data_IF_502853783861
#
_entry.id   IF_502853783861
#
_cell.length_a   1.000
_cell.length_b   1.000
_cell.length_c   1.000
_cell.angle_alpha   90.00
_cell.angle_beta   90.00
_cell.angle_gamma   90.00
#
_symmetry.space_group_name_H-M   'P 1'
#
loop_
_entity.id
_entity.type
_entity.pdbx_description
1 polymer ?
#
# COMPACT_ATOMS: atom_id res chain seq x y z
N UNK A 1 2.85 11.18 9.63
CA UNK A 1 1.77 11.39 10.45
C UNK A 1 0.93 10.54 11.24
N UNK A 2 0.54 10.31 12.05
CA UNK A 2 -0.57 9.22 12.67
C UNK A 2 -2.03 9.52 11.61
N UNK A 3 -2.49 7.80 11.99
CA UNK A 3 -3.61 8.04 11.21
C UNK A 3 -4.70 8.98 11.92
N UNK A 4 -4.56 9.34 13.09
CA UNK A 4 -5.47 10.29 13.52
C UNK A 4 -5.17 11.68 12.71
N UNK A 5 -3.77 11.92 12.46
CA UNK A 5 -3.62 13.20 12.36
C UNK A 5 -4.09 12.97 10.68
N UNK A 6 -3.85 12.50 10.29
CA UNK A 6 -4.29 12.41 8.51
C UNK A 6 -5.46 12.24 8.48
N UNK A 7 -6.49 11.62 9.48
CA UNK A 7 -7.63 11.61 9.29
C UNK A 7 -8.86 12.69 9.57
N UNK A 8 -7.80 13.48 10.75
CA UNK A 8 -8.85 14.90 10.80
C UNK A 8 -8.09 16.06 9.82
N UNK A 9 -6.60 15.87 9.30
CA UNK A 9 -6.63 16.73 8.21
C UNK A 9 -7.39 16.53 6.92
N UNK A 10 -7.58 15.50 6.27
CA UNK A 10 -8.69 15.18 5.50
C UNK A 10 -10.08 16.03 5.68
N UNK A 11 -10.31 15.76 7.34
CA UNK A 11 -11.53 16.62 7.03
C UNK A 11 -11.70 18.23 7.70
N UNK A 12 -10.26 18.65 7.46
CA UNK A 12 -9.83 20.35 7.65
C UNK A 12 -10.15 20.63 9.12
N UNK A 13 -9.69 19.27 10.18
CA UNK A 13 -9.75 19.14 11.23
C UNK A 13 -8.31 19.12 11.70
N UNK A 14 -8.29 19.41 13.03
CA UNK A 14 -6.55 19.42 13.85
C UNK A 14 -7.25 19.18 15.49
N UNK A 15 -6.29 18.17 15.88
CA UNK A 15 -6.55 17.52 17.30
C UNK A 15 -7.27 18.90 18.41
N UNK A 16 -6.69 20.14 18.24
CA UNK A 16 -7.34 21.14 18.73
C UNK A 16 -8.64 21.80 18.81
N UNK A 17 -9.56 21.46 17.69
CA UNK A 17 -10.60 21.48 17.58
C UNK A 17 -11.44 20.02 18.01
N UNK A 18 -11.22 18.84 18.14
CA UNK A 18 -12.13 17.90 18.83
C UNK A 18 -11.73 18.15 20.45
N UNK A 19 -10.94 18.71 21.35
CA UNK A 19 -10.50 19.35 22.15
C UNK A 19 -11.50 20.43 22.47
N UNK A 20 -11.25 21.19 21.47
CA UNK A 20 -12.20 22.54 21.64
C UNK A 20 -13.80 22.16 21.55
N UNK A 21 -14.38 21.16 20.94
CA UNK A 21 -15.68 20.64 20.93
C UNK A 21 -16.30 19.08 21.71
N UNK A 22 -15.17 18.75 22.76
CA UNK A 22 -15.44 17.85 23.00
C UNK A 22 -15.00 17.72 24.72
N UNK A 23 -14.31 18.80 25.22
CA UNK A 23 -13.24 17.98 26.02
C UNK A 23 -12.54 17.18 26.26
N UNK A 24 -12.29 16.63 24.77
CA UNK A 24 -11.06 15.34 25.31
C UNK A 24 -9.70 15.89 24.89
N UNK A 25 -9.12 15.57 26.05
CA UNK A 25 -7.52 16.41 26.14
C UNK A 25 -6.66 16.07 25.17
N UNK A 26 -5.57 16.76 24.37
CA UNK A 26 -4.78 16.66 23.40
C UNK A 26 -3.95 15.39 23.90
N UNK A 27 -3.14 14.86 25.12
CA UNK A 27 -2.66 14.18 25.89
C UNK A 27 -3.39 12.55 25.37
N UNK A 28 -4.74 12.64 25.61
CA UNK A 28 -5.41 11.13 25.48
C UNK A 28 -5.36 11.22 23.86
N UNK A 29 -6.11 12.34 22.84
CA UNK A 29 -5.34 12.28 21.50
C UNK A 29 -4.22 11.93 20.90
N UNK A 30 -3.51 12.32 21.35
CA UNK A 30 -1.64 12.11 21.52
C UNK A 30 -1.78 10.08 21.79
N UNK A 31 -1.94 10.04 22.71
CA UNK A 31 -1.92 8.78 23.31
C UNK A 31 -2.57 7.25 22.21
N UNK A 32 -3.70 7.66 21.41
CA UNK A 32 -3.86 6.69 20.35
C UNK A 32 -3.82 7.13 18.92
N UNK A 33 -2.40 8.21 18.95
CA UNK A 33 -0.93 8.12 17.41
C UNK A 33 -0.79 6.53 17.28
N UNK A 34 -0.14 6.17 18.85
CA UNK A 34 0.93 5.08 18.57
C UNK A 34 0.18 3.92 18.74
N UNK A 35 -1.06 3.38 18.45
CA UNK A 35 -2.08 2.15 18.55
C UNK A 35 -3.05 2.13 17.35
N UNK A 36 -3.27 0.82 17.32
CA UNK A 36 -4.21 0.85 16.21
C UNK A 36 -5.56 1.30 16.27
N UNK A 37 -6.20 1.49 15.43
CA UNK A 37 -8.10 1.82 15.45
C UNK A 37 -8.29 0.99 16.68
N UNK A 38 -8.50 -0.17 16.16
CA UNK A 38 -8.99 -1.26 17.16
C UNK A 38 -8.68 -0.47 18.72
N UNK A 39 -7.79 -0.14 19.01
CA UNK A 39 -7.71 0.26 20.80
C UNK A 39 -8.11 1.55 20.85
N UNK A 40 -8.69 2.32 19.98
CA UNK A 40 -9.32 3.27 20.46
C UNK A 40 -10.65 3.35 21.33
N UNK A 41 -10.44 4.13 21.86
CA UNK A 41 -12.45 4.04 23.10
C UNK A 41 -13.36 4.32 22.36
N UNK A 42 -14.39 4.18 22.85
CA UNK A 42 -15.67 4.20 22.06
C UNK A 42 -15.99 6.13 22.10
N UNK A 43 -15.62 6.67 23.31
CA UNK A 43 -15.69 7.55 23.84
C UNK A 43 -14.42 8.98 22.70
N UNK A 44 -13.73 7.91 22.33
CA UNK A 44 -12.19 8.57 21.40
C UNK A 44 -13.62 9.04 19.68
N UNK A 45 -14.03 8.14 19.24
CA UNK A 45 -14.65 7.85 18.32
C UNK A 45 -15.37 8.84 18.47
N UNK A 46 -16.65 8.77 19.22
CA UNK A 46 -17.81 9.55 19.39
C UNK A 46 -17.01 11.15 19.43
N UNK A 47 -15.78 11.42 20.23
CA UNK A 47 -15.89 12.90 20.19
C UNK A 47 -15.03 13.42 18.30
N UNK A 48 -14.13 12.49 18.15
CA UNK A 48 -13.66 12.82 17.02
C UNK A 48 -15.23 12.73 15.88
N UNK A 49 -16.20 11.75 15.63
CA UNK A 49 -17.55 12.24 14.89
C UNK A 49 -17.99 13.24 15.03
N UNK A 50 -18.30 13.56 16.27
CA UNK A 50 -19.12 14.93 16.86
C UNK A 50 -18.44 16.43 16.24
N UNK A 51 -17.04 16.25 16.11
CA UNK A 51 -15.64 17.10 15.21
C UNK A 51 -16.11 17.33 14.11
N UNK A 52 -15.86 16.24 13.39
CA UNK A 52 -16.02 16.54 11.70
C UNK A 52 -17.50 16.04 11.31
N UNK A 53 -18.35 15.95 12.52
CA UNK A 53 -20.31 15.83 11.71
C UNK A 53 -20.54 14.87 10.86
N UNK A 54 -19.70 13.28 11.44
CA UNK A 54 -20.34 12.39 10.95
C UNK A 54 -20.33 11.41 11.45
N UNK A 55 -21.42 10.34 11.42
CA UNK A 55 -21.55 9.30 12.13
C UNK A 55 -20.46 8.88 12.69
N UNK A 56 -20.88 7.71 13.78
CA UNK A 56 -19.59 7.18 14.91
C UNK A 56 -18.77 6.00 14.05
N UNK A 57 -20.15 5.05 12.93
CA UNK A 57 -19.49 4.56 12.21
C UNK A 57 -18.90 4.51 10.96
N UNK A 58 -19.51 5.80 10.41
CA UNK A 58 -18.16 6.17 9.14
C UNK A 58 -17.41 6.85 10.08
N UNK A 59 -16.91 7.17 10.67
CA UNK A 59 -15.85 7.60 11.38
C UNK A 59 -15.08 6.34 11.75
N UNK A 60 -15.47 5.30 11.88
CA UNK A 60 -14.07 4.19 12.56
C UNK A 60 -14.66 3.54 11.36
N UNK A 61 -14.86 3.56 10.46
CA UNK A 61 -15.14 2.67 8.83
C UNK A 61 -13.68 3.55 8.37
N UNK A 62 -13.82 4.37 8.38
CA UNK A 62 -12.76 5.22 7.77
C UNK A 62 -11.66 5.35 8.44
N UNK A 63 -11.49 5.24 9.41
CA UNK A 63 -10.16 4.95 10.07
C UNK A 63 -9.38 3.63 10.13
N UNK A 64 -10.51 2.76 10.34
CA UNK A 64 -9.74 1.52 9.67
C UNK A 64 -9.53 1.16 8.16
N UNK A 65 -10.25 2.26 7.07
CA UNK A 65 -9.77 1.82 6.41
C UNK A 65 -8.10 2.59 5.88
N UNK A 66 -8.03 3.90 6.95
CA UNK A 66 -6.73 4.81 6.45
C UNK A 66 -5.67 3.58 6.98
N UNK A 67 -5.81 3.02 8.00
CA UNK A 67 -5.37 2.00 8.89
C UNK A 67 -4.88 1.53 7.90
N UNK A 68 -5.34 0.33 7.55
CA UNK A 68 -5.24 -0.72 5.81
C UNK A 68 -4.16 -0.01 4.89
N UNK A 69 -4.65 1.66 4.75
CA UNK A 69 -3.98 2.73 3.52
C UNK A 69 -2.62 3.03 3.74
N UNK A 70 -2.86 2.90 5.43
CA UNK A 70 -1.61 3.15 5.89
C UNK A 70 -0.10 1.92 6.42
N UNK A 71 -0.94 1.42 6.47
CA UNK A 71 -0.70 -0.12 6.93
C UNK A 71 0.50 -0.32 5.19
N UNK A 72 1.73 0.32 4.97
CA UNK A 72 2.33 -0.24 4.32
C UNK A 72 3.03 -1.34 4.34
N UNK A 73 2.64 -2.25 4.00
CA UNK A 73 3.53 -4.05 3.42
C UNK A 73 4.99 -3.52 2.99
N UNK A 74 5.83 -3.26 3.57
CA UNK A 74 7.24 -2.90 2.89
C UNK A 74 8.14 -4.28 2.08
N UNK A 75 7.95 -4.51 1.32
CA UNK A 75 8.58 -5.72 0.59
C UNK A 75 10.28 -5.63 0.88
N UNK A 76 10.88 -5.95 1.12
CA UNK A 76 12.48 -5.80 1.25
C UNK A 76 13.28 -7.34 0.28
N UNK A 77 12.00 -8.06 -0.02
CA UNK A 77 12.18 -9.52 -1.12
C UNK A 77 11.74 -10.50 -1.50
N UNK A 78 11.87 -11.14 -1.62
CA UNK A 78 10.30 -12.23 -2.76
C UNK A 78 9.58 -12.83 -1.44
N UNK A 79 10.15 -13.16 -0.99
CA UNK A 79 9.77 -13.90 0.85
C UNK A 79 8.64 -13.08 1.15
N UNK A 80 8.80 -11.47 1.42
CA UNK A 80 8.22 -10.68 2.02
C UNK A 80 6.69 -10.20 1.04
N UNK A 81 7.04 -9.81 -0.54
CA UNK A 81 6.46 -9.81 -1.22
C UNK A 81 4.85 -11.26 -1.11
N UNK A 82 5.83 -12.25 -1.38
CA UNK A 82 4.50 -13.01 -1.56
C UNK A 82 3.22 -13.36 0.40
N UNK A 83 4.29 -12.92 1.23
CA UNK A 83 3.83 -12.63 2.13
C UNK A 83 2.50 -11.54 2.06
N UNK A 84 2.70 -9.92 1.59
CA UNK A 84 1.97 -9.80 1.09
C UNK A 84 0.71 -9.73 0.24
N UNK A 85 1.23 -10.91 -0.95
CA UNK A 85 -0.16 -11.50 -1.09
C UNK A 85 -0.82 -12.57 -0.98
N UNK A 86 -0.16 -13.39 0.19
CA UNK A 86 -1.18 -13.89 0.41
C UNK A 86 -2.23 -13.55 1.74
N UNK A 87 -1.72 -12.46 2.42
CA UNK A 87 -2.70 -11.21 3.07
C UNK A 87 -3.30 -10.51 2.14
N UNK A 88 -3.45 -10.49 1.14
CA UNK A 88 -3.99 -9.53 0.24
C UNK A 88 -3.76 -8.13 0.56
N UNK A 89 -2.66 -7.55 1.13
CA UNK A 89 -1.95 -6.39 1.14
C UNK A 89 -2.52 -5.25 0.11
N UNK A 90 -3.10 -4.15 0.62
CA UNK A 90 -4.02 -3.15 -0.29
C UNK A 90 -2.52 -2.45 -1.18
N UNK A 91 -1.65 -2.10 -0.06
CA UNK A 91 -0.27 -1.52 -0.48
C UNK A 91 0.77 -1.77 -0.52
N UNK A 92 1.56 -2.22 -1.39
CA UNK A 92 3.02 -2.91 -1.36
C UNK A 92 3.85 -2.00 -1.59
N UNK A 93 4.76 -1.37 -0.71
CA UNK A 93 5.89 -1.02 -1.28
C UNK A 93 7.21 -1.65 -1.61
N UNK A 94 7.88 -1.40 -2.61
CA UNK A 94 8.79 -2.18 -2.36
C UNK A 94 10.22 -1.31 -2.36
N UNK A 95 11.32 -1.95 -1.39
CA UNK A 95 12.58 -0.93 -0.81
C UNK A 95 13.33 -1.99 -0.97
N UNK A 96 14.47 -0.84 -0.60
CA UNK A 96 15.90 -1.24 -0.62
C UNK A 96 16.56 -1.90 -1.97
N UNK A 97 17.13 -2.88 -1.84
CA UNK A 97 18.21 -3.62 -3.27
C UNK A 97 17.52 -4.17 -4.20
N UNK A 98 15.74 -4.82 -3.41
CA UNK A 98 14.72 -5.24 -3.95
C UNK A 98 14.44 -4.43 -5.31
N UNK A 99 14.17 -3.37 -4.47
CA UNK A 99 13.80 -1.87 -5.62
C UNK A 99 14.41 -2.33 -7.17
N UNK A 100 16.03 -1.91 -7.00
CA UNK A 100 16.71 -1.65 -8.25
C UNK A 100 16.71 -2.61 -8.46
N UNK A 101 16.50 -4.31 -8.52
CA UNK A 101 16.55 -5.33 -8.88
C UNK A 101 15.12 -5.57 -10.00
N UNK A 102 13.95 -4.89 -9.41
CA UNK A 102 12.86 -4.64 -9.83
C UNK A 102 12.99 -4.00 -10.79
N UNK A 103 13.71 -2.40 -10.93
CA UNK A 103 13.74 -1.61 -11.90
C UNK A 103 14.51 -1.98 -13.05
N UNK A 104 16.12 -2.52 -12.51
CA UNK A 104 16.47 -3.23 -13.88
C UNK A 104 16.13 -4.45 -14.53
N UNK A 105 15.32 -5.28 -14.02
CA UNK A 105 14.41 -6.39 -14.44
C UNK A 105 13.15 -5.61 -16.06
N UNK A 106 12.51 -4.22 -15.35
CA UNK A 106 11.72 -3.65 -15.69
C UNK A 106 12.34 -2.92 -17.08
N UNK A 107 13.32 -1.75 -16.45
CA UNK A 107 14.24 -1.71 -18.00
C UNK A 107 15.14 -2.36 -18.96
N UNK A 108 15.32 -3.89 -18.22
CA UNK A 108 16.36 -4.60 -19.45
C UNK A 108 15.17 -5.24 -20.57
N UNK A 109 14.00 -4.79 -20.49
CA UNK A 109 13.08 -6.22 -21.37
C UNK A 109 12.06 -4.70 -21.95
N UNK A 110 12.06 -3.80 -21.48
CA UNK A 110 11.52 -2.26 -22.31
C UNK A 110 12.33 -1.81 -23.62
N UNK A 111 13.52 -1.90 -23.63
CA UNK A 111 14.42 -2.15 -24.87
C UNK A 111 13.75 -2.94 -26.40
N UNK A 112 13.48 -3.87 -25.81
CA UNK A 112 12.76 -5.12 -26.85
C UNK A 112 11.32 -4.87 -27.07
N UNK A 113 10.47 -4.42 -26.12
CA UNK A 113 9.15 -4.58 -26.84
C UNK A 113 8.52 -3.36 -26.71
N UNK A 114 8.80 -2.30 -27.76
CA UNK A 114 8.16 -0.83 -27.57
C UNK A 114 6.31 -1.01 -26.95
N UNK A 115 6.78 0.16 -25.71
CA UNK A 115 5.41 1.07 -25.88
C UNK A 115 4.48 0.39 -25.08
N UNK A 116 3.86 -1.11 -25.29
CA UNK A 116 2.91 -1.84 -24.70
C UNK A 116 2.76 -2.09 -22.71
N UNK A 117 3.81 -1.84 -22.68
CA UNK A 117 3.79 -1.90 -21.16
C UNK A 117 4.00 -0.92 -19.87
N UNK A 118 4.35 -0.08 -20.26
CA UNK A 118 4.18 1.59 -19.24
C UNK A 118 3.57 2.34 -19.72
N UNK A 119 2.32 3.05 -19.42
CA UNK A 119 1.40 4.09 -19.65
C UNK A 119 2.28 5.21 -19.02
N UNK A 120 2.86 6.39 -19.51
CA UNK A 120 3.22 7.27 -18.90
C UNK A 120 1.77 8.58 -18.35
N UNK A 121 1.40 8.22 -17.54
CA UNK A 121 -0.06 9.31 -16.87
C UNK A 121 0.55 10.80 -17.32
N UNK A 122 -0.18 11.45 -17.22
CA UNK A 122 -0.20 12.91 -17.45
C UNK A 122 0.13 13.96 -16.62
N UNK A 123 0.41 13.51 -15.36
CA UNK A 123 1.19 13.70 -13.97
C UNK A 123 2.57 13.43 -14.15
N UNK A 124 3.00 12.76 -14.85
CA UNK A 124 4.45 12.25 -14.78
C UNK A 124 4.59 10.49 -14.07
N UNK A 125 3.27 9.97 -13.84
CA UNK A 125 3.24 8.96 -13.18
C UNK A 125 3.56 7.56 -14.26
N UNK A 126 4.52 6.69 -14.03
CA UNK A 126 4.66 5.79 -15.20
C UNK A 126 3.30 4.50 -14.25
N UNK A 127 2.93 3.67 -15.41
CA UNK A 127 1.89 2.98 -14.78
C UNK A 127 2.43 1.59 -15.68
N UNK A 128 2.72 0.55 -14.72
CA UNK A 128 3.14 -0.68 -15.61
C UNK A 128 1.96 -1.34 -16.13
N UNK A 129 1.80 -1.88 -17.18
CA UNK A 129 0.75 -2.49 -17.58
C UNK A 129 0.48 -3.90 -17.40
N UNK A 130 -0.38 -4.92 -17.66
CA UNK A 130 -0.39 -6.11 -16.90
C UNK A 130 0.30 -7.12 -17.83
N UNK A 131 0.57 -6.71 -19.06
CA UNK A 131 1.79 -7.59 -19.99
C UNK A 131 3.24 -7.58 -19.58
N UNK A 132 3.19 -6.15 -19.02
CA UNK A 132 4.66 -5.90 -18.41
C UNK A 132 5.17 -6.17 -17.44
N UNK A 133 3.80 -6.50 -16.55
CA UNK A 133 3.90 -7.56 -15.02
C UNK A 133 4.10 -9.27 -15.28
N UNK A 134 3.65 -9.36 -16.23
CA UNK A 134 3.60 -10.84 -16.63
C UNK A 134 5.13 -11.37 -16.96
N UNK A 135 5.82 -10.82 -17.19
CA UNK A 135 6.90 -10.39 -17.94
C UNK A 135 8.16 -10.46 -16.99
N UNK A 136 7.83 -9.63 -15.74
CA UNK A 136 8.52 -9.58 -14.44
C UNK A 136 8.49 -10.43 -13.75
N UNK A 137 7.43 -11.23 -13.62
CA UNK A 137 7.25 -12.83 -13.16
C UNK A 137 7.97 -13.39 -13.55
N UNK A 138 8.05 -13.36 -15.38
CA UNK A 138 8.66 -14.58 -15.49
C UNK A 138 10.22 -14.67 -15.63
N UNK A 139 10.82 -13.76 -15.63
CA UNK A 139 12.03 -13.02 -15.50
C UNK A 139 12.89 -13.29 -13.48
N UNK A 140 11.71 -13.40 -12.54
CA UNK A 140 11.93 -13.81 -11.32
C UNK A 140 12.29 -15.29 -11.34
N UNK A 141 11.50 -15.99 -12.68
CA UNK A 141 11.43 -17.26 -12.75
C UNK A 141 13.30 -17.90 -13.36
N UNK A 142 13.84 -17.17 -13.95
CA UNK A 142 15.07 -17.13 -14.87
C UNK A 142 15.79 -16.91 -13.70
N UNK A 143 16.30 -15.95 -12.72
CA UNK A 143 17.25 -15.14 -12.28
C UNK A 143 17.81 -16.53 -10.77
N UNK A 144 16.96 -17.06 -10.30
CA UNK A 144 16.99 -17.91 -8.83
C UNK A 144 17.43 -19.88 -9.57
N UNK A 145 17.73 -19.86 -10.63
CA UNK A 145 18.94 -21.26 -10.77
C UNK A 145 19.79 -21.56 -10.16
N UNK A 146 19.90 -21.93 -8.97
CA UNK A 146 20.59 -23.17 -8.28
C UNK A 146 20.32 -23.53 -6.89
N UNK A 147 19.35 -24.51 -6.66
CA UNK A 147 19.00 -25.62 -5.50
C UNK A 147 17.43 -25.58 -5.36
N UNK A 148 16.51 -26.41 -5.71
CA UNK A 148 15.30 -26.66 -5.36
C UNK A 148 14.03 -26.82 -6.86
N UNK A 149 14.74 -26.65 -7.82
CA UNK A 149 13.71 -26.44 -8.61
C UNK A 149 12.47 -26.50 -8.81
N UNK A 150 11.63 -27.71 -7.90
CA UNK A 150 10.22 -28.00 -8.14
C UNK A 150 9.12 -27.37 -7.41
N UNK A 151 9.98 -26.61 -5.57
CA UNK A 151 9.15 -25.84 -4.62
C UNK A 151 9.32 -24.41 -5.32
N UNK A 152 10.29 -24.40 -5.88
CA UNK A 152 10.65 -22.44 -6.36
C UNK A 152 9.24 -22.40 -7.15
N UNK A 153 9.52 -22.85 -8.49
CA UNK A 153 8.28 -23.19 -9.43
C UNK A 153 6.68 -22.79 -8.87
N UNK A 154 6.53 -23.18 -7.86
CA UNK A 154 5.58 -23.36 -7.19
C UNK A 154 4.83 -22.34 -6.63
N UNK A 155 6.22 -21.57 -5.90
CA UNK A 155 6.05 -20.53 -5.41
C UNK A 155 6.02 -19.46 -6.72
N UNK A 156 6.58 -19.34 -7.52
CA UNK A 156 6.69 -18.01 -8.38
C UNK A 156 5.28 -18.45 -9.07
N UNK A 157 4.96 -19.58 -9.35
CA UNK A 157 3.53 -19.84 -10.00
C UNK A 157 2.37 -19.18 -9.15
N UNK A 158 2.31 -18.76 -7.63
CA UNK A 158 1.48 -18.44 -6.81
C UNK A 158 1.83 -16.76 -7.39
N UNK A 159 3.00 -16.38 -7.31
CA UNK A 159 3.65 -14.94 -7.44
C UNK A 159 2.47 -14.42 -8.81
N UNK A 160 2.85 -14.87 -9.62
CA UNK A 160 2.21 -15.07 -10.98
C UNK A 160 0.39 -14.89 -10.35
N UNK A 161 0.42 -15.95 -10.36
CA UNK A 161 -1.15 -15.88 -9.61
C UNK A 161 -2.19 -14.60 -9.08
N UNK A 162 -1.36 -14.06 -8.28
CA UNK A 162 -1.40 -13.21 -7.38
C UNK A 162 -0.72 -11.66 -7.83
N UNK A 163 -0.32 -11.62 -8.62
CA UNK A 163 0.59 -10.44 -8.81
C UNK A 163 -0.53 -9.64 -10.22
N UNK A 164 -1.31 -10.68 -10.83
CA UNK A 164 -2.59 -10.31 -11.71
C UNK A 164 -3.49 -9.52 -11.27
N UNK A 165 -3.50 -9.55 -9.68
CA UNK A 165 -4.66 -8.88 -9.02
C UNK A 165 -3.90 -7.36 -8.52
N UNK A 166 -3.06 -7.08 -8.83
CA UNK A 166 -2.08 -5.75 -8.24
C UNK A 166 -1.83 -5.08 -9.68
N UNK A 167 -1.93 -3.74 -9.73
CA UNK A 167 -1.11 -2.85 -10.44
C UNK A 167 0.18 -2.36 -9.52
N UNK A 168 1.00 -1.29 -10.35
CA UNK A 168 2.16 -0.99 -9.96
C UNK A 168 2.32 0.46 -10.65
N UNK A 169 2.45 0.89 -9.39
CA UNK A 169 2.73 3.12 -9.75
C UNK A 169 4.03 3.44 -9.22
N UNK A 170 5.08 3.72 -9.87
CA UNK A 170 6.17 4.50 -9.65
C UNK A 170 5.59 6.17 -9.37
N UNK A 171 5.73 6.33 -7.92
CA UNK A 171 5.16 7.62 -7.73
C UNK A 171 6.64 8.72 -7.99
N UNK A 172 6.09 10.25 -7.54
CA UNK A 172 7.22 11.14 -8.34
C UNK A 172 9.08 11.30 -7.03
N UNK A 173 8.48 10.51 -6.12
CA UNK A 173 10.16 10.21 -5.32
C UNK A 173 10.59 8.83 -5.79
N UNK A 174 10.14 8.14 -6.93
CA UNK A 174 10.69 7.20 -7.26
C UNK A 174 10.51 6.11 -6.42
N UNK A 175 9.39 5.92 -5.96
CA UNK A 175 9.26 4.51 -5.07
C UNK A 175 8.20 3.71 -5.81
N UNK A 176 8.27 2.62 -5.33
CA UNK A 176 7.18 1.95 -6.48
C UNK A 176 6.33 1.32 -5.37
N UNK A 177 4.99 1.74 -5.48
CA UNK A 177 3.99 1.03 -4.93
C UNK A 177 2.86 -0.23 -6.11
N UNK A 178 2.82 -1.16 -5.35
CA UNK A 178 1.79 -2.08 -5.80
C UNK A 178 0.50 -2.16 -4.86
N UNK A 179 -0.49 -1.74 -5.84
CA UNK A 179 -1.73 -1.53 -5.15
C UNK A 179 -2.95 -2.97 -5.95
N UNK A 180 -3.85 -3.34 -4.71
CA UNK A 180 -4.39 -4.09 -5.43
C UNK A 180 -5.86 -3.78 -6.30
N UNK A 181 -6.07 -4.10 -7.52
CA UNK A 181 -7.00 -3.87 -8.40
C UNK A 181 -8.61 -3.45 -8.42
N UNK A 182 -8.92 -4.54 -7.21
CA UNK A 182 -9.92 -4.37 -6.70
C UNK A 182 -10.27 -2.60 -5.37
N UNK A 183 -9.45 -1.66 -5.65
CA UNK A 183 -9.93 -0.70 -5.48
C UNK A 183 -10.27 0.31 -6.70
N UNK A 184 -10.88 0.10 -8.07
CA UNK A 184 -11.28 0.72 -8.98
C UNK A 184 -12.72 0.66 -9.04
N UNK A 185 -13.22 1.28 -7.68
CA UNK A 185 -14.95 1.13 -7.58
C UNK A 185 -15.29 3.04 -7.13
#
# INVERSE_FOLDING_TARGET
MSILDIYLQRNGKKRYDVFKETGISQQTLASVNKKKVSSYSVKTIQAIAKTVQKSEGEVLNELLRLEKENATFEAYNYDDLLVAFDNKELYIFIRGEFKTEIETLAQSQLSETETLGIELGSDGTANILAEGFNQLAKLFSQKENEENEQDERKKIEKIESKMRMYKMKKNSKGELLLYLRQLDY
#
